data_IF_580635820907
#
_entry.id   IF_580635820907
#
_cell.length_a   1.000
_cell.length_b   1.000
_cell.length_c   1.000
_cell.angle_alpha   90.00
_cell.angle_beta   90.00
_cell.angle_gamma   90.00
#
_symmetry.space_group_name_H-M   'P 1'
#
loop_
_entity.id
_entity.type
_entity.pdbx_description
1 polymer ?
#
# COMPACT_ATOMS: atom_id res chain seq x y z
N UNK A 1 5.64 25.61 -2.82
CA UNK A 1 5.32 24.04 -3.05
C UNK A 1 4.35 23.97 -2.08
N UNK A 2 2.61 24.39 -2.27
CA UNK A 2 2.29 23.74 -1.68
C UNK A 2 1.58 22.45 -2.52
N UNK A 3 1.35 22.96 -3.87
CA UNK A 3 0.59 21.84 -4.83
C UNK A 3 1.24 20.88 -4.89
N UNK A 4 2.32 20.43 -4.85
CA UNK A 4 2.59 19.15 -4.69
C UNK A 4 2.78 18.03 -3.96
N UNK A 5 2.45 18.71 -2.90
CA UNK A 5 1.80 18.06 -1.22
C UNK A 5 0.49 17.50 -2.09
N UNK A 6 -0.31 18.18 -2.10
CA UNK A 6 -1.61 18.39 -1.97
C UNK A 6 -1.61 17.17 -3.72
N UNK A 7 -1.04 17.07 -4.40
CA UNK A 7 -0.79 16.16 -5.72
C UNK A 7 -0.70 14.99 -5.38
N UNK A 8 0.66 14.79 -4.38
CA UNK A 8 1.16 13.08 -4.03
C UNK A 8 0.17 13.10 -3.33
N UNK A 9 -0.56 13.55 -1.97
CA UNK A 9 -1.71 12.90 -1.32
C UNK A 9 -2.82 12.35 -2.12
N UNK A 10 -3.53 13.14 -3.07
CA UNK A 10 -4.06 12.70 -4.17
C UNK A 10 -3.77 11.73 -4.79
N UNK A 11 -2.68 11.49 -5.25
CA UNK A 11 -2.42 9.89 -6.10
C UNK A 11 -2.52 9.07 -4.80
N UNK A 12 -1.75 8.89 -4.24
CA UNK A 12 -2.05 7.92 -2.62
C UNK A 12 -3.44 7.59 -2.49
N UNK A 13 -4.25 8.42 -2.37
CA UNK A 13 -5.91 7.89 -1.91
C UNK A 13 -6.51 7.55 -3.49
N UNK A 14 -6.05 7.93 -4.77
CA UNK A 14 -6.27 7.30 -5.71
C UNK A 14 -5.93 5.73 -5.80
N UNK A 15 -4.52 5.54 -6.05
CA UNK A 15 -4.10 4.61 -5.86
C UNK A 15 -4.84 3.48 -4.81
N UNK A 16 -4.99 3.69 -3.13
CA UNK A 16 -5.46 3.24 -2.33
C UNK A 16 -6.54 3.04 -3.31
N UNK A 17 -7.99 3.15 -3.16
CA UNK A 17 -9.02 3.00 -3.56
C UNK A 17 -9.40 2.15 -4.99
N UNK A 18 -7.94 2.52 -5.89
CA UNK A 18 -7.96 1.56 -7.07
C UNK A 18 -7.33 0.24 -6.69
N UNK A 19 -6.90 -0.12 -5.74
CA UNK A 19 -6.23 -1.30 -5.13
C UNK A 19 -7.36 -1.56 -4.12
N UNK A 20 -7.96 -1.44 -3.11
CA UNK A 20 -9.05 -1.68 -2.75
C UNK A 20 -10.17 -2.31 -3.28
N UNK A 21 -10.50 -1.73 -4.59
CA UNK A 21 -11.35 -2.48 -5.32
C UNK A 21 -11.40 -3.64 -6.13
N UNK A 22 -9.74 -3.39 -6.69
CA UNK A 22 -9.01 -5.21 -6.72
C UNK A 22 -8.57 -5.68 -5.93
N UNK A 23 -8.50 -5.62 -4.63
CA UNK A 23 -8.73 -6.96 -3.54
C UNK A 23 -9.59 -7.13 -3.11
N UNK A 24 -11.09 -6.59 -3.65
CA UNK A 24 -12.35 -7.22 -3.31
C UNK A 24 -12.90 -8.37 -4.23
N UNK A 25 -11.82 -8.53 -5.33
CA UNK A 25 -12.46 -10.18 -6.39
C UNK A 25 -13.75 -9.45 -7.00
N UNK A 26 -13.85 -8.23 -7.54
CA UNK A 26 -14.94 -8.06 -8.58
C UNK A 26 -14.68 -8.48 -9.96
N UNK A 27 -15.57 -8.58 -11.19
CA UNK A 27 -15.62 -9.06 -12.29
C UNK A 27 -15.04 -8.28 -13.07
N UNK A 28 -15.18 -6.65 -12.81
CA UNK A 28 -14.39 -5.15 -13.91
C UNK A 28 -12.99 -5.69 -13.84
N UNK A 29 -12.39 -5.71 -12.89
CA UNK A 29 -10.96 -6.21 -12.01
C UNK A 29 -9.48 -6.23 -13.74
N UNK A 30 -10.18 -7.34 -14.55
CA UNK A 30 -9.02 -7.02 -15.70
C UNK A 30 -8.72 -6.03 -16.44
N UNK A 31 -9.60 -4.93 -16.80
CA UNK A 31 -9.51 -3.97 -17.45
C UNK A 31 -8.95 -2.60 -15.97
N UNK A 32 -9.08 -2.80 -14.54
CA UNK A 32 -8.46 -1.77 -13.73
C UNK A 32 -6.98 -1.95 -13.69
N UNK A 33 -6.41 -3.49 -14.04
CA UNK A 33 -5.02 -3.95 -13.67
C UNK A 33 -4.86 -3.78 -14.92
N UNK A 34 -5.38 -3.69 -16.03
CA UNK A 34 -4.42 -3.12 -17.19
C UNK A 34 -4.44 -1.52 -17.38
N UNK A 35 -4.93 -1.08 -16.47
CA UNK A 35 -4.90 1.15 -16.64
C UNK A 35 -4.28 0.94 -15.43
N UNK A 36 -3.95 0.42 -14.36
CA UNK A 36 -2.85 1.11 -13.44
C UNK A 36 -1.66 0.40 -13.89
N UNK A 37 -0.85 1.91 -14.13
CA UNK A 37 0.75 1.79 -14.14
C UNK A 37 1.29 2.19 -12.73
N UNK A 38 1.75 1.04 -12.00
CA UNK A 38 2.35 1.02 -11.08
C UNK A 38 3.61 1.96 -10.99
N UNK A 39 4.67 1.60 -12.10
CA UNK A 39 5.70 2.32 -12.10
C UNK A 39 5.88 3.59 -12.10
N UNK A 40 4.45 4.33 -12.83
CA UNK A 40 4.14 6.01 -12.94
C UNK A 40 4.06 6.32 -12.00
N UNK A 41 2.78 5.82 -11.15
CA UNK A 41 2.63 5.75 -9.78
C UNK A 41 3.56 6.10 -8.77
N UNK A 42 4.55 4.95 -8.66
CA UNK A 42 5.15 4.55 -7.64
C UNK A 42 6.70 5.94 -7.80
N UNK A 43 6.82 5.87 -9.32
CA UNK A 43 7.78 7.32 -9.55
C UNK A 43 7.13 8.76 -9.13
N UNK A 44 5.83 8.59 -9.00
CA UNK A 44 5.27 9.91 -8.69
C UNK A 44 5.35 10.19 -7.43
N UNK A 45 4.66 9.42 -6.49
CA UNK A 45 5.00 9.20 -5.25
C UNK A 45 6.49 9.06 -4.19
N UNK A 46 6.88 8.44 -4.54
CA UNK A 46 8.63 8.14 -4.35
C UNK A 46 9.28 8.47 -4.70
N UNK A 47 9.10 8.35 -6.27
CA UNK A 47 10.28 9.25 -6.81
C UNK A 47 11.46 7.66 -7.64
N UNK A 48 11.00 6.53 -6.92
CA UNK A 48 11.32 5.57 -7.53
C UNK A 48 10.03 4.23 -8.04
N UNK A 49 10.95 3.61 -8.72
CA UNK A 49 9.51 2.21 -9.03
C UNK A 49 9.33 1.53 -8.15
N UNK A 50 8.79 0.73 -8.78
CA UNK A 50 8.07 -0.62 -7.51
C UNK A 50 9.22 -1.62 -7.40
N UNK A 51 10.25 -2.15 -8.74
CA UNK A 51 11.65 -2.90 -8.05
C UNK A 51 12.23 -2.11 -7.08
N UNK A 52 12.88 -0.91 -6.78
CA UNK A 52 13.40 -0.60 -5.70
C UNK A 52 12.83 -0.39 -4.42
N UNK A 53 11.41 0.00 -4.48
CA UNK A 53 10.96 0.20 -3.16
C UNK A 53 10.19 -1.18 -2.85
N UNK A 54 10.37 -2.23 -3.24
CA UNK A 54 9.66 -3.53 -2.82
C UNK A 54 11.50 -4.60 -2.26
N UNK A 55 12.53 -3.90 -3.14
CA UNK A 55 13.87 -4.51 -2.59
C UNK A 55 14.31 -4.08 -1.35
N UNK A 56 13.49 -2.52 -0.84
CA UNK A 56 13.94 -2.29 0.54
C UNK A 56 13.05 -2.84 1.76
N UNK A 57 13.81 -3.45 2.84
CA UNK A 57 13.22 -3.29 4.23
C UNK A 57 12.26 -2.41 4.92
N UNK A 58 11.53 -3.09 5.18
CA UNK A 58 10.03 -2.30 6.03
C UNK A 58 10.64 -1.25 6.88
N UNK A 59 11.64 -1.31 7.80
CA UNK A 59 12.60 -0.29 8.02
C UNK A 59 12.68 0.95 7.52
N UNK A 60 13.29 0.76 6.40
CA UNK A 60 13.37 1.65 5.64
C UNK A 60 12.17 2.49 4.69
N UNK A 61 11.63 1.15 4.50
CA UNK A 61 10.22 1.91 3.71
C UNK A 61 9.33 2.95 4.73
N UNK A 62 9.21 1.79 6.56
CA UNK A 62 9.10 3.02 7.35
C UNK A 62 10.00 4.48 7.88
N UNK A 63 10.94 4.20 7.62
CA UNK A 63 11.84 5.58 8.03
C UNK A 63 11.39 6.26 6.42
N UNK A 64 11.15 6.13 5.41
CA UNK A 64 10.88 6.99 4.07
C UNK A 64 9.36 7.73 4.15
N UNK A 65 8.44 6.86 4.93
CA UNK A 65 7.09 7.58 5.60
C UNK A 65 7.01 8.22 6.68
N UNK A 66 8.06 8.01 7.13
CA UNK A 66 8.49 9.33 8.31
C UNK A 66 8.97 10.33 8.52
N UNK A 67 9.47 10.65 6.73
CA UNK A 67 9.96 12.03 6.51
C UNK A 67 8.94 13.03 5.79
N UNK A 68 8.06 12.13 5.82
CA UNK A 68 6.02 12.98 5.18
C UNK A 68 5.82 13.15 6.64
N UNK A 69 4.59 14.11 6.49
CA UNK A 69 4.10 14.86 7.44
C UNK A 69 3.37 13.90 8.06
N UNK A 70 3.18 13.92 9.32
CA UNK A 70 2.42 13.21 10.10
C UNK A 70 1.50 12.67 10.43
N UNK A 71 0.11 13.95 9.57
CA UNK A 71 -0.82 13.45 9.09
C UNK A 71 -1.26 12.92 8.14
N UNK A 72 -0.29 12.47 7.09
CA UNK A 72 -0.52 11.97 5.80
C UNK A 72 -0.34 10.40 6.07
N UNK A 73 0.78 10.00 7.26
CA UNK A 73 1.16 8.94 7.63
C UNK A 73 0.47 7.23 7.47
N UNK A 74 -1.06 8.01 7.86
CA UNK A 74 -1.67 6.47 7.42
C UNK A 74 -2.53 6.27 6.17
N UNK A 75 -2.66 7.20 5.42
CA UNK A 75 -2.07 6.80 4.08
C UNK A 75 -1.34 6.55 3.26
N UNK A 76 -0.24 6.92 3.75
CA UNK A 76 0.86 6.16 2.93
C UNK A 76 0.78 4.94 3.44
N UNK A 77 0.75 4.47 5.02
CA UNK A 77 0.75 2.99 5.08
C UNK A 77 -0.70 2.51 4.95
N UNK A 78 -1.92 3.02 4.61
CA UNK A 78 -2.40 2.19 3.55
C UNK A 78 -2.21 1.55 2.45
N UNK A 79 -1.93 2.75 1.71
CA UNK A 79 -1.16 2.62 0.13
C UNK A 79 -0.15 1.67 0.48
N UNK A 80 0.79 1.53 1.30
CA UNK A 80 1.88 0.50 1.17
C UNK A 80 1.11 -1.12 1.44
N UNK A 81 0.32 -1.56 2.62
CA UNK A 81 0.00 -2.37 2.50
C UNK A 81 -0.87 -2.90 1.55
N UNK A 82 -1.77 -2.21 1.37
CA UNK A 82 -2.38 -2.90 -0.46
C UNK A 82 -1.56 -3.03 -1.35
N UNK A 83 -0.70 -2.46 -1.77
CA UNK A 83 0.21 -2.63 -3.20
C UNK A 83 0.94 -4.01 -2.59
N UNK A 84 1.57 -3.62 -1.25
CA UNK A 84 1.83 -5.25 -1.20
C UNK A 84 0.72 -6.44 -1.13
N UNK A 85 0.05 -6.49 -0.28
CA UNK A 85 -0.95 -7.13 -0.78
C UNK A 85 -1.03 -7.51 -1.73
N UNK A 86 -1.59 -6.67 -3.13
CA UNK A 86 -1.99 -7.25 -4.24
C UNK A 86 -0.75 -7.89 -4.70
N UNK A 87 0.66 -7.43 -4.68
CA UNK A 87 1.43 -7.96 -5.17
C UNK A 87 1.90 -9.44 -4.13
N UNK A 88 1.69 -10.06 -3.53
CA UNK A 88 1.54 -11.12 -2.94
C UNK A 88 0.49 -12.03 -3.37
N UNK A 89 -0.78 -11.39 -3.78
CA UNK A 89 -1.86 -12.02 -4.06
C UNK A 89 -1.47 -12.45 -6.11
N UNK A 90 -1.09 -11.66 -6.59
CA UNK A 90 -0.15 -12.18 -8.05
C UNK A 90 0.27 -13.08 -7.74
N UNK A 91 1.69 -13.02 -6.87
CA UNK A 91 3.35 -13.82 -7.04
C UNK A 91 3.22 -14.57 -6.22
N UNK A 92 2.36 -14.92 -4.78
CA UNK A 92 2.63 -15.61 -3.70
C UNK A 92 3.89 -15.28 -2.88
N UNK A 93 4.86 -14.06 -3.32
CA UNK A 93 5.99 -14.04 -2.36
C UNK A 93 5.78 -13.98 -0.76
N UNK A 94 6.20 -14.51 -0.23
CA UNK A 94 6.12 -14.26 1.35
C UNK A 94 6.54 -12.89 1.98
N UNK A 95 7.70 -12.19 1.33
CA UNK A 95 8.41 -10.80 1.39
C UNK A 95 7.41 -10.15 1.59
N UNK A 96 6.00 -9.91 0.56
CA UNK A 96 5.21 -9.38 0.44
C UNK A 96 4.15 -9.24 1.29
N UNK A 97 3.79 -10.30 1.63
CA UNK A 97 3.07 -10.97 2.53
C UNK A 97 3.03 -10.16 4.28
N UNK A 98 4.69 -10.14 4.51
CA UNK A 98 4.90 -9.67 5.66
C UNK A 98 5.20 -8.42 5.54
N UNK A 99 5.70 -7.60 4.43
CA UNK A 99 5.38 -6.16 4.49
C UNK A 99 3.74 -5.62 4.15
N UNK A 100 3.20 -6.59 3.83
CA UNK A 100 1.77 -5.88 3.80
C UNK A 100 0.80 -6.06 5.09
N UNK A 101 1.23 -6.85 5.78
CA UNK A 101 0.73 -7.28 7.30
C UNK A 101 1.27 -6.16 7.98
N UNK A 102 2.52 -6.03 8.19
CA UNK A 102 3.43 -4.57 8.70
C UNK A 102 2.20 -2.95 8.65
N UNK A 103 2.23 -2.69 7.24
CA UNK A 103 1.81 -1.46 6.96
C UNK A 103 0.34 -1.44 7.20
N UNK A 104 -0.14 -3.04 6.95
CA UNK A 104 -2.04 -2.63 7.96
C UNK A 104 -2.02 -2.88 9.60
N UNK A 105 -1.23 -3.20 10.08
CA UNK A 105 -0.79 -2.71 11.21
C UNK A 105 -0.33 -1.58 11.57
N UNK A 106 0.81 -0.90 11.22
CA UNK A 106 1.34 0.32 10.91
C UNK A 106 -0.04 1.72 11.24
N UNK A 107 -0.73 1.43 10.05
CA UNK A 107 -2.04 1.86 9.22
C UNK A 107 -3.34 1.91 10.87
N UNK A 108 -3.52 0.59 10.92
CA UNK A 108 -4.54 0.52 12.17
C UNK A 108 -4.02 1.18 13.67
N UNK A 109 -2.78 1.28 13.63
CA UNK A 109 -2.37 1.84 14.95
C UNK A 109 -2.38 3.72 14.94
N UNK A 110 -1.57 3.33 13.46
CA UNK A 110 -1.57 5.17 13.16
C UNK A 110 -2.73 6.15 13.17
N UNK A 111 -3.76 5.64 12.33
CA UNK A 111 -5.05 5.78 11.89
C UNK A 111 -6.69 6.29 12.93
N UNK A 112 -6.01 5.02 13.86
CA UNK A 112 -6.98 5.06 15.08
C UNK A 112 -8.55 4.27 14.66
N UNK A 113 -8.53 4.03 13.02
CA UNK A 113 -9.92 3.46 12.46
C UNK A 113 -9.79 2.04 12.92
N UNK A 114 -11.28 1.88 12.81
CA UNK A 114 -11.42 0.29 12.67
C UNK A 114 -11.90 -0.25 11.11
N UNK A 115 -10.75 -0.88 10.78
CA UNK A 115 -11.32 -1.01 9.52
C UNK A 115 -11.61 -2.42 9.15
N UNK A 116 -12.88 -3.19 9.46
CA UNK A 116 -12.82 -4.36 9.15
C UNK A 116 -12.21 -4.97 8.27
N UNK A 117 -12.09 -4.86 6.62
CA UNK A 117 -11.59 -5.57 5.79
C UNK A 117 -10.07 -5.69 5.71
N UNK A 118 -9.45 -4.56 6.41
CA UNK A 118 -7.84 -4.69 7.03
C UNK A 118 -7.20 -5.47 8.28
N UNK A 119 -8.35 -5.82 9.00
CA UNK A 119 -8.20 -6.88 9.97
C UNK A 119 -8.07 -7.88 9.56
N UNK A 120 -9.09 -8.65 8.82
CA UNK A 120 -9.47 -9.78 7.57
C UNK A 120 -8.43 -10.25 7.36
N UNK A 121 -7.25 -9.32 6.17
CA UNK A 121 -6.26 -9.44 5.56
C UNK A 121 -5.08 -9.62 6.51
N UNK A 122 -4.77 -8.65 7.90
CA UNK A 122 -3.88 -9.23 8.59
C UNK A 122 -4.12 -10.47 9.25
N UNK A 123 -5.27 -10.77 9.26
CA UNK A 123 -5.59 -12.44 10.12
C UNK A 123 -5.07 -13.48 8.52
N UNK A 124 -5.17 -13.30 7.28
CA UNK A 124 -5.26 -14.01 6.72
C UNK A 124 -3.34 -14.05 6.48
N UNK A 125 -2.87 -12.93 6.46
CA UNK A 125 -1.76 -12.83 6.41
C UNK A 125 -0.71 -13.62 7.75
N UNK A 126 -1.18 -13.29 8.78
CA UNK A 126 -0.87 -14.20 10.07
C UNK A 126 -0.73 -15.82 10.14
N UNK A 127 -2.21 -16.50 9.40
CA UNK A 127 -1.91 -17.31 9.09
C UNK A 127 -1.08 -18.09 7.91
N UNK A 128 -1.02 -17.15 6.96
CA UNK A 128 0.18 -18.03 6.07
C UNK A 128 2.06 -17.72 6.42
N UNK A 129 1.76 -16.75 7.18
CA UNK A 129 3.50 -16.19 7.70
C UNK A 129 3.57 -17.12 9.16
N UNK A 130 2.58 -18.09 9.49
CA UNK A 130 3.07 -18.69 10.58
C UNK A 130 3.43 -20.43 9.90
#
# INVERSE_FOLDING_TARGET
>A
MIQDKDFTLRLIRQLTQALEKLLLGKPEESLMQKELDFDSLMKDIFKIDFQELSSKSKEELVEMVKLRETKDHADYYEMLGNVFMFHYRTEGKLDFADKAKTFYELYLQTSGIFAMPIINRIHELKVVLN
#
